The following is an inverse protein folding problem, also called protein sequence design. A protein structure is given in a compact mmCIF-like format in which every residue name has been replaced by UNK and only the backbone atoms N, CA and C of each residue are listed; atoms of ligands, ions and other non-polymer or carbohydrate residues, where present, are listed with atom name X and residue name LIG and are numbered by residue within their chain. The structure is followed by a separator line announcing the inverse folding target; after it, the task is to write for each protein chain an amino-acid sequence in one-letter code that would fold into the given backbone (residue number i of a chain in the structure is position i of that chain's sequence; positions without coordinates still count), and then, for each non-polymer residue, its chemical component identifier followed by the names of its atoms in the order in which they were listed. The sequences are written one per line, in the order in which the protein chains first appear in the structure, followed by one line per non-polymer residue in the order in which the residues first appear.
data_IF_575059155148
#
_entry.id   IF_575059155148
#
_cell.length_a   1.000
_cell.length_b   1.000
_cell.length_c   1.000
_cell.angle_alpha   90.00
_cell.angle_beta   90.00
_cell.angle_gamma   90.00
#
_symmetry.space_group_name_H-M   'P 1'
#
loop_
_entity.id
_entity.type
_entity.pdbx_description
1 polymer ?
#
# COMPACT_ATOMS: atom_id res chain seq x y z
N UNK A 1 32.19 11.24 11.69
CA UNK A 1 32.89 10.33 10.57
C UNK A 1 31.95 8.73 10.81
N UNK A 2 32.03 8.59 9.72
CA UNK A 2 31.40 6.78 9.58
C UNK A 2 29.70 6.67 9.74
N UNK A 3 29.14 7.31 9.13
CA UNK A 3 27.82 6.86 8.33
C UNK A 3 28.68 6.50 6.82
N UNK A 4 29.01 5.30 6.85
CA UNK A 4 28.32 3.97 6.24
C UNK A 4 28.26 3.65 4.79
N UNK A 5 29.16 3.57 4.14
CA UNK A 5 28.72 3.17 3.32
C UNK A 5 27.86 1.70 3.09
N UNK A 6 26.90 2.25 2.94
CA UNK A 6 25.63 0.94 2.96
C UNK A 6 26.33 0.48 1.20
N UNK A 7 26.60 -1.00 1.40
CA UNK A 7 26.76 -1.39 -0.17
C UNK A 7 25.34 -1.49 -0.77
N UNK A 8 25.13 -1.30 -2.01
CA UNK A 8 23.67 -1.27 -2.93
C UNK A 8 22.94 -2.62 -2.66
N UNK A 9 23.90 -3.62 -1.99
CA UNK A 9 23.15 -5.37 -1.80
C UNK A 9 22.69 -4.95 -0.37
N UNK A 10 23.27 -4.00 0.53
CA UNK A 10 22.54 -4.29 2.16
C UNK A 10 21.74 -3.20 2.09
N UNK A 11 21.49 -2.28 1.42
CA UNK A 11 20.42 -0.96 0.88
C UNK A 11 19.23 -2.27 0.38
N UNK A 12 19.30 -2.82 -1.12
CA UNK A 12 18.37 -3.44 -1.48
C UNK A 12 17.63 -4.42 -0.74
N UNK A 13 18.56 -4.94 0.43
CA UNK A 13 18.36 -6.39 1.29
C UNK A 13 16.97 -5.87 2.51
N UNK A 14 17.71 -4.82 2.97
CA UNK A 14 16.52 -3.44 3.96
C UNK A 14 15.29 -3.13 3.40
N UNK A 15 15.47 -2.55 1.99
CA UNK A 15 14.13 -2.60 1.42
C UNK A 15 13.81 -3.85 1.00
N UNK A 16 14.27 -4.91 0.59
CA UNK A 16 13.25 -6.04 0.24
C UNK A 16 12.62 -6.52 1.80
N UNK A 17 13.10 -6.64 2.72
CA UNK A 17 12.86 -6.80 4.30
C UNK A 17 11.44 -5.76 4.64
N UNK A 18 11.49 -4.89 4.01
CA UNK A 18 10.72 -3.35 4.11
C UNK A 18 9.16 -4.08 3.41
N UNK A 19 9.02 -4.61 2.42
CA UNK A 19 8.36 -4.84 0.80
C UNK A 19 7.38 -5.90 1.57
N UNK A 20 8.49 -6.75 2.35
CA UNK A 20 7.88 -8.09 2.39
C UNK A 20 6.98 -8.01 3.19
N UNK A 21 7.50 -6.84 5.04
CA UNK A 21 6.65 -6.58 5.82
C UNK A 21 5.45 -6.18 5.14
N UNK A 22 5.68 -5.23 4.37
CA UNK A 22 4.00 -4.13 4.10
C UNK A 22 2.89 -5.52 3.18
N UNK A 23 3.89 -6.22 2.25
CA UNK A 23 2.91 -7.31 1.86
C UNK A 23 2.20 -8.39 2.75
N UNK A 24 2.54 -8.41 3.60
CA UNK A 24 1.65 -9.58 4.53
C UNK A 24 0.73 -7.84 5.34
N UNK A 25 1.17 -7.23 5.54
CA UNK A 25 0.31 -5.92 5.78
C UNK A 25 -1.29 -5.71 4.97
N UNK A 26 -0.72 -6.17 3.74
CA UNK A 26 -2.13 -6.41 2.45
C UNK A 26 -2.13 -7.40 2.81
N UNK A 27 -2.04 -8.50 2.98
CA UNK A 27 -2.17 -9.92 3.52
C UNK A 27 -3.45 -9.77 4.60
N UNK A 28 -2.86 -8.98 5.46
CA UNK A 28 -4.04 -9.04 6.87
C UNK A 28 -4.96 -8.07 6.54
N UNK A 29 -4.88 -6.94 5.56
CA UNK A 29 -6.44 -6.29 4.85
C UNK A 29 -7.30 -6.97 4.49
N UNK A 30 -6.69 -7.71 3.29
CA UNK A 30 -7.52 -8.57 2.75
C UNK A 30 -8.45 -9.37 2.95
N UNK A 31 -7.36 -9.73 4.03
CA UNK A 31 -8.52 -11.00 5.09
C UNK A 31 -9.66 -10.01 5.33
N UNK A 32 -9.03 -9.39 6.85
CA UNK A 32 -9.94 -8.38 7.17
C UNK A 32 -11.35 -7.75 6.19
N UNK A 33 -10.89 -7.32 5.22
CA UNK A 33 -12.02 -6.86 4.10
C UNK A 33 -13.04 -8.24 3.78
N UNK A 34 -12.71 -9.66 3.77
CA UNK A 34 -13.10 -10.43 3.47
C UNK A 34 -14.13 -10.79 4.47
N UNK A 35 -13.72 -10.66 6.12
CA UNK A 35 -14.04 -11.03 7.17
C UNK A 35 -15.21 -9.95 7.03
N UNK A 36 -15.26 -8.73 7.20
CA UNK A 36 -16.04 -7.71 6.84
C UNK A 36 -16.89 -8.26 6.39
N UNK A 37 -17.32 -8.12 5.11
CA UNK A 37 -17.99 -8.16 3.79
C UNK A 37 -19.44 -9.65 4.06
N UNK A 38 -18.52 -10.37 4.63
CA UNK A 38 -19.59 -12.30 5.35
C UNK A 38 -20.18 -11.34 6.42
N UNK A 39 -20.00 -10.22 6.94
CA UNK A 39 -20.55 -10.13 8.45
C UNK A 39 -21.95 -9.27 8.22
N UNK A 40 -22.69 -9.36 6.93
CA UNK A 40 -24.17 -8.52 6.90
C UNK A 40 -25.47 -9.18 7.46
N UNK A 41 -26.03 -7.99 7.88
CA UNK A 41 -25.76 -6.29 8.23
C UNK A 41 -24.96 -6.03 9.37
N UNK A 42 -24.26 -6.60 9.76
CA UNK A 42 -23.53 -6.23 11.12
C UNK A 42 -22.43 -5.56 10.94
N UNK A 43 -21.75 -5.51 9.41
CA UNK A 43 -20.43 -4.90 8.54
C UNK A 43 -20.73 -3.47 8.75
N UNK A 44 -21.94 -2.70 9.27
CA UNK A 44 -21.85 -1.53 8.70
C UNK A 44 -21.97 -0.85 10.71
N UNK A 45 -22.16 -1.55 11.56
CA UNK A 45 -21.72 -1.45 12.49
C UNK A 45 -20.16 -0.89 13.16
N UNK A 46 -19.65 0.23 13.81
CA UNK A 46 -18.56 0.78 13.81
C UNK A 46 -18.06 -0.27 14.43
N UNK A 47 -18.48 -0.77 15.77
CA UNK A 47 -17.54 -1.98 16.62
C UNK A 47 -17.21 -3.07 16.17
N UNK A 48 -17.98 -3.59 14.59
CA UNK A 48 -17.64 -4.24 13.80
C UNK A 48 -16.77 -4.27 12.37
N UNK A 49 -16.74 -3.03 12.09
CA UNK A 49 -15.85 -2.15 10.92
C UNK A 49 -14.77 -1.53 11.37
N UNK A 50 -14.66 -0.92 12.82
CA UNK A 50 -13.55 -0.51 13.51
C UNK A 50 -11.92 -1.26 12.68
N UNK A 51 -11.74 -2.15 13.01
CA UNK A 51 -10.53 -3.19 12.91
C UNK A 51 -10.33 -3.19 11.55
N UNK A 52 -11.76 -3.24 10.93
CA UNK A 52 -11.00 -3.40 9.09
C UNK A 52 -10.45 -1.77 8.50
N UNK A 53 -11.34 -0.63 9.80
CA UNK A 53 -10.38 0.69 8.95
C UNK A 53 -9.47 0.94 9.43
N UNK A 54 -9.06 0.25 10.99
CA UNK A 54 -7.79 0.95 11.34
C UNK A 54 -6.64 -0.21 10.41
N UNK A 55 -6.67 -1.10 10.22
CA UNK A 55 -5.95 -1.86 9.07
C UNK A 55 -5.68 -1.43 7.76
N UNK A 56 -6.97 -0.50 7.51
CA UNK A 56 -7.23 0.33 6.01
C UNK A 56 -6.02 1.27 5.84
N UNK A 57 -5.95 2.10 6.96
CA UNK A 57 -5.13 3.34 6.89
C UNK A 57 -4.25 2.86 7.69
N UNK A 58 -3.76 2.42 8.30
CA UNK A 58 -2.35 2.01 9.26
C UNK A 58 -1.64 0.79 7.13
N UNK A 59 -2.30 0.49 6.16
CA UNK A 59 -1.67 0.06 5.08
C UNK A 59 -1.56 1.40 4.34
N UNK A 60 -2.81 1.88 3.81
CA UNK A 60 -2.46 3.44 2.75
C UNK A 60 -1.29 3.98 3.19
N UNK A 61 -1.04 4.09 4.49
CA UNK A 61 0.00 5.19 5.53
C UNK A 61 1.54 4.78 5.22
N UNK A 62 1.06 3.29 5.85
CA UNK A 62 3.25 2.70 5.45
C UNK A 62 3.00 2.93 3.73
N UNK A 63 2.56 3.07 3.08
CA UNK A 63 2.78 3.40 1.44
C UNK A 63 3.55 5.10 0.96
N UNK A 64 3.19 5.59 1.79
CA UNK A 64 3.31 7.31 1.58
C UNK A 64 4.48 7.46 2.25
N UNK A 65 4.98 7.06 3.69
CA UNK A 65 5.84 7.60 4.63
C UNK A 65 6.69 6.38 4.54
N UNK A 66 6.65 5.15 4.71
CA UNK A 66 7.80 4.19 4.13
C UNK A 66 8.25 3.42 2.93
N UNK A 67 7.44 3.07 2.23
CA UNK A 67 7.73 2.23 1.23
C UNK A 67 7.99 2.71 0.14
N UNK A 68 6.69 4.01 -0.32
CA UNK A 68 7.22 4.96 -1.72
C UNK A 68 8.58 5.39 -1.80
N UNK A 69 8.94 6.05 -0.46
CA UNK A 69 10.10 6.74 -0.21
C UNK A 69 11.44 6.00 -0.72
N UNK A 70 11.28 4.85 0.07
CA UNK A 70 12.75 3.69 -0.11
C UNK A 70 12.56 3.13 -1.43
N UNK A 71 11.70 2.92 -2.12
CA UNK A 71 11.63 2.77 -3.78
C UNK A 71 12.17 3.85 -4.81
N UNK A 72 11.31 4.48 -4.49
CA UNK A 72 12.28 5.89 -5.00
C UNK A 72 13.46 6.16 -4.61
N UNK A 73 14.46 5.62 -3.60
CA UNK A 73 15.49 5.99 -3.16
C UNK A 73 17.13 5.31 -3.82
N UNK A 74 15.93 3.65 -3.71
CA UNK A 74 16.57 2.90 -4.46
C UNK A 74 16.73 3.21 -6.22
N UNK A 75 15.70 3.05 -6.54
CA UNK A 75 15.93 3.72 -8.14
C UNK A 75 16.73 4.57 -8.35
N UNK A 76 17.12 5.97 -7.36
CA UNK A 76 17.58 6.82 -7.49
C UNK A 76 18.93 6.41 -7.64
N UNK A 77 19.51 5.76 -6.51
CA UNK A 77 20.89 5.37 -6.26
C UNK A 77 21.45 4.33 -7.45
N UNK A 78 20.16 3.56 -8.04
CA UNK A 78 21.08 2.62 -9.78
C UNK A 78 20.81 3.75 -10.96
N UNK A 79 20.46 5.15 -10.71
CA UNK A 79 20.19 6.29 -11.80
C UNK A 79 19.01 5.47 -12.55
N UNK A 80 18.02 4.85 -12.39
CA UNK A 80 16.79 4.38 -12.95
C UNK A 80 15.81 5.93 -13.48
N UNK A 81 16.34 6.63 -14.57
CA UNK A 81 14.99 7.41 -14.92
C UNK A 81 13.93 7.43 -15.17
N UNK A 82 14.27 5.69 -15.71
CA UNK A 82 12.83 5.45 -16.44
C UNK A 82 11.73 5.24 -15.54
N UNK A 83 12.26 4.59 -14.72
CA UNK A 83 11.65 4.08 -13.04
C UNK A 83 10.86 5.22 -12.37
N UNK A 84 11.92 5.84 -12.33
CA UNK A 84 11.37 7.35 -11.69
C UNK A 84 10.51 8.06 -12.30
N UNK A 85 10.28 8.17 -13.52
CA UNK A 85 9.59 9.16 -14.19
C UNK A 85 7.98 8.09 -14.28
N UNK A 86 7.96 6.79 -14.57
CA UNK A 86 7.21 5.58 -14.52
C UNK A 86 6.22 5.66 -12.72
N UNK A 87 7.20 6.39 -12.07
CA UNK A 87 6.84 6.43 -10.71
C UNK A 87 5.76 7.65 -10.47
N UNK A 88 6.35 8.31 -10.88
CA UNK A 88 5.45 10.16 -10.82
C UNK A 88 4.08 9.68 -11.88
N UNK A 89 4.32 9.10 -13.04
CA UNK A 89 2.94 8.57 -13.63
C UNK A 89 1.94 7.96 -13.03
N UNK A 90 2.66 7.10 -11.99
CA UNK A 90 1.68 6.34 -11.43
C UNK A 90 0.92 7.12 -10.14
N UNK A 91 1.90 7.78 -9.30
CA UNK A 91 1.59 8.14 -7.66
C UNK A 91 0.43 8.90 -7.54
N UNK A 92 -0.01 9.83 -8.86
CA UNK A 92 -1.36 10.26 -8.97
C UNK A 92 -2.77 9.53 -8.47
N UNK A 93 -2.52 8.17 -8.67
CA UNK A 93 -3.79 7.40 -8.80
C UNK A 93 -3.73 6.88 -7.48
N UNK A 94 -2.71 6.32 -6.84
CA UNK A 94 -2.25 5.91 -5.34
C UNK A 94 -3.00 7.29 -5.00
N UNK A 95 -2.81 7.65 -5.02
CA UNK A 95 -2.90 9.05 -3.95
C UNK A 95 -4.87 9.51 -4.17
N UNK A 96 -4.95 9.02 -5.11
CA UNK A 96 -6.57 8.62 -5.47
C UNK A 96 -7.35 8.15 -4.51
N UNK A 97 -6.96 6.98 -4.50
CA UNK A 97 -7.09 5.24 -3.95
C UNK A 97 -7.03 6.05 -2.52
N UNK A 98 -6.22 6.62 -1.78
CA UNK A 98 -5.96 6.93 -0.89
C UNK A 98 -6.76 7.89 0.25
N UNK A 99 -7.00 8.89 -0.39
CA UNK A 99 -8.15 9.95 -0.14
C UNK A 99 -9.57 9.39 0.03
N UNK A 100 -9.67 8.11 -1.19
CA UNK A 100 -11.00 7.48 -1.11
C UNK A 100 -11.34 6.24 0.23
N UNK A 101 -9.95 5.73 0.69
CA UNK A 101 -9.84 5.15 1.70
C UNK A 101 -9.82 5.45 3.15
N UNK A 102 -9.37 6.98 3.19
CA UNK A 102 -9.28 8.17 4.09
C UNK A 102 -10.61 8.16 4.25
N UNK A 103 -11.67 9.19 3.39
CA UNK A 103 -13.16 9.41 3.07
C UNK A 103 -13.86 8.57 3.80
N UNK A 104 -13.69 6.72 3.30
CA UNK A 104 -14.28 5.53 3.72
C UNK A 104 -14.03 5.41 5.47
N UNK A 105 -12.63 5.51 5.55
CA UNK A 105 -12.42 5.62 7.26
C UNK A 105 -13.50 6.46 8.10
N UNK A 106 -13.08 7.95 7.71
CA UNK A 106 -13.80 9.26 7.98
C UNK A 106 -15.79 8.74 8.24
N UNK A 107 -15.84 8.01 7.06
CA UNK A 107 -17.34 7.98 7.31
C UNK A 107 -17.68 6.59 8.50
N UNK A 108 -16.98 5.26 8.48
CA UNK A 108 -17.17 4.49 9.68
C UNK A 108 -16.96 5.22 10.82
N UNK A 109 -15.91 5.59 11.13
CA UNK A 109 -15.66 6.86 12.43
C UNK A 109 -16.71 7.41 12.72
N UNK A 110 -17.73 8.13 11.62
CA UNK A 110 -18.75 9.52 12.44
C UNK A 110 -19.91 8.06 12.51
N UNK A 111 -20.13 7.33 12.89
CA UNK A 111 -21.45 6.34 12.92
C UNK A 111 -22.62 6.25 11.82
N UNK A 112 -21.82 7.30 10.51
CA UNK A 112 -22.89 7.65 9.58
C UNK A 112 -23.19 6.02 8.87
N UNK A 113 -22.91 4.54 9.05
CA UNK A 113 -23.15 3.60 8.61
C UNK A 113 -24.33 3.06 8.57
N UNK A 114 -25.39 3.62 9.22
CA UNK A 114 -27.12 3.13 9.31
C UNK A 114 -27.56 2.82 8.21
N UNK A 115 -27.29 3.12 6.90
CA UNK A 115 -28.18 2.87 5.66
C UNK A 115 -27.09 1.27 5.24
N UNK A 116 -27.18 -0.21 5.16
CA UNK A 116 -26.74 -0.80 5.24
C UNK A 116 -26.08 -1.37 3.86
N UNK A 117 -27.25 -1.13 2.78
CA UNK A 117 -27.48 -0.93 1.26
C UNK A 117 -26.30 -0.29 1.23
N UNK A 118 -26.26 0.70 1.25
CA UNK A 118 -25.39 2.02 0.94
C UNK A 118 -23.59 2.16 1.43
N UNK A 119 -23.91 1.03 2.38
CA UNK A 119 -22.83 1.01 3.03
C UNK A 119 -22.03 -0.67 2.35
N UNK A 120 -22.70 -1.48 1.72
CA UNK A 120 -22.45 -2.37 0.93
C UNK A 120 -21.84 -2.03 -0.40
N UNK A 121 -22.29 -0.72 -1.19
CA UNK A 121 -21.93 -0.41 -2.57
C UNK A 121 -20.91 0.50 -2.08
N UNK A 122 -20.48 1.51 -0.49
CA UNK A 122 -19.36 1.59 -0.16
C UNK A 122 -18.27 0.63 -0.55
N UNK A 123 -18.55 -0.22 0.49
CA UNK A 123 -17.52 -1.62 0.61
C UNK A 123 -16.95 -1.97 -0.67
N UNK A 124 -18.23 -2.06 -1.75
CA UNK A 124 -17.68 -2.51 -3.16
C UNK A 124 -17.14 -1.73 -3.95
N UNK A 125 -17.05 -0.75 -3.39
CA UNK A 125 -16.48 0.73 -4.45
C UNK A 125 -14.99 0.53 -3.96
N UNK A 126 -14.50 0.38 -2.61
CA UNK A 126 -13.95 0.47 -1.93
C UNK A 126 -12.64 -0.78 -2.25
N UNK A 127 -13.82 -2.16 -2.55
CA UNK A 127 -12.66 -3.37 -3.05
C UNK A 127 -12.10 -3.30 -4.15
N UNK A 128 -13.07 -2.43 -5.24
CA UNK A 128 -12.69 -2.78 -6.54
C UNK A 128 -11.25 -1.72 -6.64
N UNK A 129 -11.27 -0.86 -5.57
CA UNK A 129 -10.18 0.22 -5.59
C UNK A 129 -9.01 -0.09 -4.72
N UNK A 130 -9.08 -0.85 -4.02
CA UNK A 130 -8.37 -1.74 -3.54
C UNK A 130 -7.28 -2.21 -4.65
N UNK A 131 -8.24 -3.56 -5.31
CA UNK A 131 -7.35 -4.37 -6.18
C UNK A 131 -6.87 -3.26 -6.94
N UNK A 132 -7.20 -2.17 -8.01
CA UNK A 132 -6.61 -1.30 -8.65
C UNK A 132 -5.35 -0.91 -8.62
N UNK A 133 -5.19 -0.25 -6.87
CA UNK A 133 -4.28 0.20 -6.19
C UNK A 133 -3.08 -1.01 -5.53
N UNK A 134 -3.48 -2.22 -5.57
CA UNK A 134 -2.31 -3.58 -5.81
C UNK A 134 -1.47 -3.57 -7.04
N UNK A 135 -2.22 -3.88 -8.35
CA UNK A 135 -1.49 -3.80 -9.13
C UNK A 135 -0.80 -2.46 -9.51
N UNK A 136 -0.90 -1.38 -9.54
CA UNK A 136 -0.08 -0.02 -9.36
C UNK A 136 1.35 -0.69 -8.44
N UNK A 137 0.65 -0.84 -7.24
CA UNK A 137 1.94 -1.14 -5.98
C UNK A 137 2.66 -2.43 -6.41
N UNK A 138 2.19 -3.35 -7.39
CA UNK A 138 3.05 -4.49 -7.96
C UNK A 138 3.93 -3.93 -8.92
N UNK A 139 3.64 -2.81 -9.75
CA UNK A 139 3.89 -3.04 -11.25
C UNK A 139 4.99 -1.86 -10.37
N UNK A 140 4.83 -0.89 -9.72
CA UNK A 140 6.08 0.02 -8.74
C UNK A 140 7.17 -0.75 -8.51
N UNK A 141 6.91 -1.43 -7.30
CA UNK A 141 8.12 -2.65 -6.43
C UNK A 141 8.73 -3.58 -8.16
N UNK A 142 8.09 -3.57 -9.07
CA UNK A 142 8.92 -4.72 -10.13
C UNK A 142 9.61 -3.47 -10.56
N UNK A 143 9.88 -2.52 -10.70
CA UNK A 143 10.03 -1.36 -11.50
C UNK A 143 10.78 -0.73 -10.92
N UNK A 144 10.79 -0.66 -9.67
CA UNK A 144 11.48 0.22 -8.94
C UNK A 144 12.47 -0.53 -8.06
N UNK A 145 12.11 -1.84 -7.70
CA UNK A 145 13.18 -2.66 -6.75
C UNK A 145 13.37 -3.90 -7.52
N UNK A 146 12.46 -4.58 -7.90
CA UNK A 146 12.75 -6.23 -8.81
C UNK A 146 13.76 -6.09 -9.76
N UNK A 147 13.59 -4.76 -11.16
CA UNK A 147 14.74 -4.43 -11.57
C UNK A 147 16.36 -4.21 -11.46
N UNK A 148 16.85 -4.52 -10.12
CA UNK A 148 17.89 -4.01 -9.70
C UNK A 148 18.15 -5.25 -8.81
N UNK A 149 17.55 -6.30 -9.33
CA UNK A 149 17.71 -7.47 -8.35
C UNK A 149 19.20 -8.04 -8.77
N UNK A 150 19.55 -8.43 -10.48
CA UNK A 150 20.88 -9.00 -10.34
C UNK A 150 21.84 -7.72 -10.96
N UNK A 151 21.44 -6.79 -10.70
CA UNK A 151 22.72 -5.35 -11.10
C UNK A 151 23.71 -5.13 -9.60
N UNK A 152 22.70 -5.35 -8.82
CA UNK A 152 23.43 -5.70 -7.20
C UNK A 152 24.67 -7.18 -7.70
N UNK A 153 24.64 -7.80 -7.62
CA UNK A 153 24.98 -9.23 -7.71
C UNK A 153 26.64 -8.61 -9.11
N UNK A 154 26.39 -8.14 -9.52
CA UNK A 154 27.58 -7.80 -11.05
C UNK A 154 28.60 -7.21 -10.68
N UNK A 155 28.27 -6.18 -9.40
CA UNK A 155 29.44 -5.42 -9.29
C UNK A 155 30.23 -5.44 -8.02
N UNK A 156 29.98 -7.18 -7.38
CA UNK A 156 30.47 -7.94 -5.87
C UNK A 156 31.64 -8.13 -6.20
#
# INVERSE_FOLDING_TARGET
MLDSCQNAQERWGGVHDLIDRWLKERQELVQAFRALRDLKPAFADKDTNGDFCGLLVDYVSAWHFEVCEQLVSEAKAFDDQKALKLAEEINPRINDSTQIALAFNDHCAKGECKDTERFAEKLTKLGALLHERFELEDCLIEVLHNAHKEEGAVEA
#
